data_IF_902129194767
#
_entry.id   IF_902129194767
#
_cell.length_a   1.000
_cell.length_b   1.000
_cell.length_c   1.000
_cell.angle_alpha   90.00
_cell.angle_beta   90.00
_cell.angle_gamma   90.00
#
_symmetry.space_group_name_H-M   'P 1'
#
loop_
_entity.id
_entity.type
_entity.pdbx_description
1 polymer ?
#
# COMPACT_ATOMS: atom_id res chain seq x y z
N UNK A 1 12.87 -18.25 17.78
CA UNK A 1 12.36 -17.01 18.67
C UNK A 1 12.67 -15.61 18.21
N UNK A 2 11.71 -14.94 17.67
CA UNK A 2 9.93 -14.87 17.39
C UNK A 2 9.69 -14.53 15.78
N UNK A 3 8.41 -15.49 15.99
CA UNK A 3 7.64 -15.12 14.72
C UNK A 3 6.97 -14.51 14.88
N UNK A 4 7.44 -12.84 15.22
CA UNK A 4 6.47 -11.99 14.67
C UNK A 4 5.88 -11.87 13.63
N UNK A 5 4.68 -12.49 13.04
CA UNK A 5 3.91 -11.88 11.84
C UNK A 5 4.42 -10.48 11.45
N UNK A 6 4.91 -10.87 9.88
CA UNK A 6 5.79 -9.08 9.40
C UNK A 6 4.04 -8.33 9.60
N UNK A 7 4.39 -7.35 10.49
CA UNK A 7 3.39 -6.43 10.65
C UNK A 7 3.44 -5.73 9.67
N UNK A 8 2.60 -5.64 8.32
CA UNK A 8 3.18 -4.18 7.70
C UNK A 8 3.22 -3.09 8.18
N UNK A 9 4.60 -2.34 7.72
CA UNK A 9 5.36 -1.27 8.29
C UNK A 9 4.28 -0.25 8.33
N UNK A 10 2.85 0.25 7.69
CA UNK A 10 2.12 0.86 8.09
C UNK A 10 1.32 0.77 9.33
N UNK A 11 1.35 -0.47 10.00
CA UNK A 11 0.96 -0.75 10.90
C UNK A 11 1.70 -0.07 12.43
N UNK A 12 3.18 -0.15 12.30
CA UNK A 12 3.80 0.19 13.12
C UNK A 12 3.61 1.60 13.80
N UNK A 13 3.30 1.76 15.05
CA UNK A 13 2.79 2.53 15.74
C UNK A 13 4.63 3.72 15.85
N UNK A 14 5.78 2.88 15.80
CA UNK A 14 6.85 3.78 15.86
C UNK A 14 7.11 4.84 14.67
N UNK A 15 6.45 4.44 13.35
CA UNK A 15 6.71 5.09 12.48
C UNK A 15 5.71 6.18 12.02
N UNK A 16 6.17 7.52 12.00
CA UNK A 16 5.47 8.59 11.58
C UNK A 16 4.50 8.71 10.80
N UNK A 17 3.37 9.21 11.28
CA UNK A 17 2.34 9.41 10.24
C UNK A 17 2.67 9.70 8.39
N UNK A 18 3.63 10.76 8.60
CA UNK A 18 4.33 11.30 7.69
C UNK A 18 4.85 10.04 6.60
N UNK A 19 5.90 9.00 6.91
CA UNK A 19 6.62 7.75 6.70
C UNK A 19 5.56 6.88 6.19
N UNK A 20 4.37 6.62 7.10
CA UNK A 20 3.33 5.88 6.27
C UNK A 20 2.81 6.49 4.85
N UNK A 21 2.55 7.56 4.83
CA UNK A 21 2.26 8.29 3.43
C UNK A 21 2.98 8.01 2.50
N UNK A 22 4.53 8.06 2.86
CA UNK A 22 5.05 7.93 1.86
C UNK A 22 5.88 6.35 1.17
N UNK A 23 5.60 5.71 2.12
CA UNK A 23 5.23 4.10 1.61
C UNK A 23 4.20 4.01 1.14
N UNK A 24 2.81 4.97 1.58
CA UNK A 24 1.96 4.21 0.50
C UNK A 24 2.51 4.82 -0.93
N UNK A 25 2.26 5.98 -1.04
CA UNK A 25 2.88 6.53 -2.52
C UNK A 25 3.99 5.61 -3.21
N UNK A 26 4.36 5.09 -2.45
CA UNK A 26 5.45 4.14 -3.54
C UNK A 26 4.93 2.56 -3.75
N UNK A 27 3.99 2.35 -2.87
CA UNK A 27 3.24 1.35 -3.32
C UNK A 27 2.19 1.69 -4.09
N UNK A 28 1.67 3.09 -4.34
CA UNK A 28 0.87 3.06 -5.77
C UNK A 28 1.59 3.39 -7.00
N UNK A 29 3.26 4.28 -6.96
CA UNK A 29 3.90 3.88 -8.08
C UNK A 29 4.30 2.67 -8.40
N UNK A 30 4.84 1.67 -7.39
CA UNK A 30 4.94 0.17 -7.88
C UNK A 30 3.59 -0.26 -8.27
N UNK A 31 2.79 -0.32 -7.87
CA UNK A 31 1.09 -0.72 -8.78
C UNK A 31 1.07 0.11 -10.12
N UNK A 32 1.25 1.01 -10.07
CA UNK A 32 0.80 2.03 -11.36
C UNK A 32 1.81 1.70 -12.26
N UNK A 33 3.37 1.10 -12.33
CA UNK A 33 4.24 0.76 -12.93
C UNK A 33 3.81 -1.08 -13.33
N UNK A 34 3.80 -1.71 -12.21
CA UNK A 34 2.80 -2.90 -12.70
C UNK A 34 1.95 -3.11 -13.50
N UNK A 35 0.75 -2.03 -13.50
CA UNK A 35 -0.61 -2.12 -14.44
C UNK A 35 -0.20 -1.42 -15.71
N UNK A 36 1.49 -0.74 -16.56
CA UNK A 36 1.41 -0.37 -17.23
C UNK A 36 1.01 1.24 -17.16
N UNK A 37 0.78 1.70 -16.12
CA UNK A 37 -0.10 3.08 -16.13
C UNK A 37 1.20 3.72 -15.21
N UNK A 38 0.97 5.46 -15.53
CA UNK A 38 1.26 6.49 -14.72
C UNK A 38 0.68 6.73 -13.40
N UNK A 39 1.67 7.28 -12.48
CA UNK A 39 1.02 7.88 -11.11
C UNK A 39 -0.05 8.82 -11.32
N UNK A 40 0.20 9.90 -12.39
CA UNK A 40 -1.24 10.38 -12.42
C UNK A 40 -2.94 9.69 -12.44
N UNK A 41 -2.84 9.30 -13.66
CA UNK A 41 -3.95 7.62 -13.43
C UNK A 41 -3.53 7.15 -13.01
N UNK A 42 -2.84 6.49 -12.27
CA UNK A 42 -3.16 5.60 -11.10
C UNK A 42 -3.98 6.73 -9.74
N UNK A 43 -3.80 7.72 -9.45
CA UNK A 43 -4.27 9.04 -8.75
C UNK A 43 -5.93 8.88 -8.97
N UNK A 44 -6.40 9.47 -10.18
CA UNK A 44 -7.62 9.38 -10.75
C UNK A 44 -8.02 8.16 -10.75
N UNK A 45 -7.73 6.96 -11.22
CA UNK A 45 -8.10 5.47 -10.53
C UNK A 45 -8.27 5.35 -9.36
N UNK A 46 -7.69 5.43 -8.44
CA UNK A 46 -7.89 5.24 -7.03
C UNK A 46 -9.10 6.41 -6.53
N UNK A 47 -9.01 7.42 -7.22
CA UNK A 47 -9.76 8.56 -6.08
C UNK A 47 -11.32 7.85 -6.74
N UNK A 48 -11.37 8.00 -7.97
CA UNK A 48 -12.70 7.35 -8.62
C UNK A 48 -13.47 5.96 -8.23
N UNK A 49 -12.22 4.83 -7.74
CA UNK A 49 -12.86 3.70 -7.45
C UNK A 49 -12.69 3.19 -5.73
N UNK A 50 -12.39 4.41 -4.94
CA UNK A 50 -12.41 4.44 -3.20
C UNK A 50 -12.48 6.16 -2.85
N UNK A 51 -12.71 6.87 -3.29
CA UNK A 51 -12.73 8.07 -3.00
C UNK A 51 -11.62 8.61 -1.94
N UNK A 52 -10.47 8.30 -2.64
CA UNK A 52 -9.27 8.52 -1.82
C UNK A 52 -8.41 9.37 -2.74
N UNK A 53 -7.41 10.35 -2.12
CA UNK A 53 -6.45 11.19 -3.29
C UNK A 53 -5.15 10.71 -2.27
N UNK A 54 -4.17 10.38 -3.00
CA UNK A 54 -2.84 9.66 -2.90
C UNK A 54 -2.16 11.06 -2.23
N UNK A 55 -2.34 12.51 -3.12
CA UNK A 55 -1.84 13.58 -2.13
C UNK A 55 -2.44 14.24 -0.99
N UNK A 56 -3.64 13.41 -0.69
CA UNK A 56 -4.17 14.17 0.79
C UNK A 56 -4.24 13.10 1.43
N UNK A 57 -3.09 11.96 1.73
CA UNK A 57 -3.55 11.39 2.74
C UNK A 57 -3.13 11.41 4.29
N UNK A 58 -2.10 12.90 4.31
CA UNK A 58 -1.54 13.39 5.24
C UNK A 58 -3.08 13.86 6.29
N UNK A 59 -4.16 14.20 5.83
CA UNK A 59 -5.14 14.66 6.06
C UNK A 59 -6.68 13.51 6.06
N UNK A 60 -6.27 12.03 5.96
CA UNK A 60 -7.29 11.27 5.41
C UNK A 60 -6.73 10.02 6.23
N UNK A 61 -6.57 9.83 7.50
CA UNK A 61 -5.97 8.31 8.18
C UNK A 61 -6.81 6.81 7.67
N UNK A 62 -7.96 6.81 7.72
CA UNK A 62 -9.09 6.40 7.44
C UNK A 62 -8.45 5.53 5.96
N UNK A 63 -8.49 7.15 4.86
CA UNK A 63 -8.13 6.51 3.51
C UNK A 63 -6.99 6.11 3.15
N UNK A 64 -6.30 6.09 3.92
CA UNK A 64 -4.74 5.60 4.26
C UNK A 64 -4.83 4.19 3.98
N UNK A 65 -5.44 3.51 4.81
CA UNK A 65 -5.66 1.94 5.36
C UNK A 65 -6.03 1.48 4.44
N UNK A 66 -7.62 2.18 3.64
CA UNK A 66 -8.81 1.92 2.89
C UNK A 66 -7.66 1.39 1.65
N UNK A 67 -6.39 2.32 1.36
CA UNK A 67 -5.76 2.34 0.17
C UNK A 67 -4.61 1.28 0.35
N UNK A 68 -4.29 0.99 1.78
CA UNK A 68 -3.42 -0.08 1.67
C UNK A 68 -4.30 -1.65 1.45
N UNK A 69 -5.27 -1.44 2.31
CA UNK A 69 -6.37 -3.34 1.72
C UNK A 69 -6.54 -3.52 0.33
N UNK A 70 -6.88 -2.32 -0.28
CA UNK A 70 -6.98 -2.61 -1.80
C UNK A 70 -5.75 -2.98 -2.43
N UNK A 71 -4.79 -1.92 -2.32
CA UNK A 71 -2.91 -2.89 -3.12
C UNK A 71 -3.07 -3.55 -2.52
N UNK A 72 -3.14 -4.55 -1.16
CA UNK A 72 -2.76 -5.45 -0.94
C UNK A 72 -3.67 -6.79 -1.38
N UNK A 73 -5.06 -6.56 -1.71
CA UNK A 73 -5.61 -7.46 -2.23
C UNK A 73 -5.13 -7.52 -3.79
N UNK A 74 -4.61 -6.51 -4.22
CA UNK A 74 -4.12 -6.58 -5.95
C UNK A 74 -2.76 -7.12 -6.04
N UNK A 75 -1.87 -7.48 -4.88
CA UNK A 75 -0.64 -8.23 -5.01
C UNK A 75 -0.83 -9.10 -6.13
N UNK A 76 0.58 -8.94 -7.04
CA UNK A 76 0.69 -10.15 -8.12
C UNK A 76 0.86 -11.76 -7.21
N UNK A 77 0.76 -12.80 -7.89
CA UNK A 77 0.65 -13.90 -7.28
C UNK A 77 2.38 -14.23 -6.96
N UNK A 78 2.79 -13.70 -7.53
CA UNK A 78 4.75 -13.84 -6.78
C UNK A 78 4.92 -13.20 -5.66
N UNK A 79 3.96 -12.04 -5.52
CA UNK A 79 4.20 -11.62 -4.07
C UNK A 79 3.80 -12.33 -2.59
N UNK A 80 2.76 -12.99 -3.26
CA UNK A 80 1.79 -14.28 -2.70
C UNK A 80 3.36 -15.38 -2.25
N UNK A 81 3.59 -15.63 -3.37
CA UNK A 81 4.45 -17.36 -3.11
C UNK A 81 5.44 -16.67 -2.08
N UNK A 82 6.16 -15.18 -2.13
CA UNK A 82 7.39 -15.13 -1.05
C UNK A 82 7.12 -15.56 0.03
N UNK A 83 5.77 -14.83 0.47
CA UNK A 83 5.50 -15.44 2.00
C UNK A 83 5.48 -16.86 2.38
N UNK A 84 4.51 -17.93 1.40
CA UNK A 84 4.82 -18.49 1.12
C UNK A 84 6.12 -19.25 1.75
N UNK A 85 7.24 -19.24 1.08
CA UNK A 85 8.72 -19.29 1.45
C UNK A 85 9.25 -18.85 2.50
N UNK A 86 8.69 -18.24 2.97
CA UNK A 86 9.24 -17.60 4.77
C UNK A 86 8.75 -18.09 5.42
N UNK A 87 7.83 -18.95 5.30
CA UNK A 87 6.86 -20.08 6.20
C UNK A 87 7.67 -21.54 5.83
N UNK A 88 8.12 -21.82 5.36
CA UNK A 88 8.81 -23.34 5.08
C UNK A 88 10.11 -23.78 5.63
#
# INVERSE_FOLDING_TARGET
MNNKHAIPTIYDPEISYSEKCKIMLSLCQSMAKHKGMTLDEMREFIIKKLNVDIKKLDTNPVGMLLLYEYLYSQRPATCRNEEKKRFH
#
